data_IF_701843381256
#
_entry.id   IF_701843381256
#
_cell.length_a   1.000
_cell.length_b   1.000
_cell.length_c   1.000
_cell.angle_alpha   90.00
_cell.angle_beta   90.00
_cell.angle_gamma   90.00
#
_symmetry.space_group_name_H-M   'P 1'
#
loop_
_entity.id
_entity.type
_entity.pdbx_description
1 polymer ?
2 non-polymer ?
3 non-polymer ?
4 non-polymer ?
5 water ?
#
# COMPACT_ATOMS: atom_id res chain seq x y z
N UNK A 1 -6.48 -13.81 6.67
CA UNK A 1 -6.04 -14.21 8.04
C UNK A 1 -5.75 -12.96 8.88
N UNK A 2 -6.42 -12.82 10.02
CA UNK A 2 -6.29 -11.58 10.81
C UNK A 2 -4.84 -11.35 11.27
N UNK A 3 -4.47 -10.07 11.40
CA UNK A 3 -3.26 -9.71 12.08
C UNK A 3 -3.44 -9.98 13.57
N UNK A 4 -2.49 -10.68 14.20
CA UNK A 4 -2.44 -10.77 15.65
C UNK A 4 -1.99 -9.42 16.17
N UNK A 5 -2.12 -9.25 17.48
CA UNK A 5 -1.81 -7.98 18.10
C UNK A 5 -0.44 -7.49 17.69
N UNK A 6 0.61 -8.33 17.74
CA UNK A 6 1.95 -7.80 17.47
C UNK A 6 2.20 -7.43 16.01
N UNK A 7 1.52 -8.09 15.08
CA UNK A 7 1.57 -7.63 13.69
C UNK A 7 0.85 -6.29 13.50
N UNK A 8 -0.20 -6.01 14.28
CA UNK A 8 -0.88 -4.73 14.21
C UNK A 8 0.13 -3.65 14.59
N UNK A 9 0.83 -3.89 15.70
CA UNK A 9 1.89 -2.96 16.15
C UNK A 9 2.97 -2.76 15.06
N UNK A 10 3.28 -3.84 14.32
CA UNK A 10 4.22 -3.77 13.20
C UNK A 10 3.71 -2.88 12.09
N UNK A 11 2.52 -3.20 11.58
CA UNK A 11 1.96 -2.44 10.49
C UNK A 11 1.87 -0.98 10.91
N UNK A 12 1.63 -0.67 12.19
CA UNK A 12 1.54 0.74 12.63
C UNK A 12 2.86 1.46 12.65
N UNK A 13 3.89 0.70 13.03
CA UNK A 13 5.27 1.11 12.94
C UNK A 13 5.72 1.28 11.47
N UNK A 14 5.59 0.26 10.60
CA UNK A 14 6.08 0.40 9.22
C UNK A 14 5.44 1.67 8.57
N UNK A 15 4.36 2.21 9.15
CA UNK A 15 3.58 3.29 8.51
C UNK A 15 2.56 2.80 7.51
N UNK A 16 2.15 1.54 7.61
CA UNK A 16 1.31 0.87 6.62
C UNK A 16 -0.15 0.80 7.01
N UNK A 17 -0.41 1.04 8.27
CA UNK A 17 -1.74 1.19 8.80
C UNK A 17 -1.64 2.33 9.77
N UNK A 18 -2.61 3.22 9.75
CA UNK A 18 -2.58 4.32 10.68
C UNK A 18 -3.86 4.36 11.52
N UNK A 19 -3.66 4.56 12.83
CA UNK A 19 -4.76 4.81 13.75
C UNK A 19 -4.42 6.01 14.65
N UNK A 20 -5.32 6.99 14.67
CA UNK A 20 -4.99 8.30 15.26
C UNK A 20 -6.11 8.81 16.21
N UNK A 21 -5.82 9.05 17.48
CA UNK A 21 -4.54 8.85 18.14
C UNK A 21 -4.14 7.38 18.22
N UNK A 22 -2.84 7.13 18.31
CA UNK A 22 -2.34 5.76 18.31
C UNK A 22 -2.65 5.12 19.63
N UNK A 23 -3.24 3.94 19.63
CA UNK A 23 -3.62 3.32 20.86
C UNK A 23 -2.45 2.62 21.49
N UNK A 24 -2.32 2.73 22.81
CA UNK A 24 -1.24 2.10 23.50
C UNK A 24 -1.41 0.58 23.47
N UNK A 25 -0.45 -0.11 24.06
CA UNK A 25 -0.37 -1.57 24.02
C UNK A 25 -1.50 -2.22 24.79
N UNK A 26 -1.97 -1.52 25.82
CA UNK A 26 -3.14 -1.96 26.61
C UNK A 26 -4.32 -2.24 25.68
N UNK A 27 -4.52 -1.36 24.72
CA UNK A 27 -5.68 -1.44 23.84
C UNK A 27 -5.46 -2.14 22.48
N UNK A 28 -4.38 -2.90 22.35
CA UNK A 28 -4.14 -3.79 21.22
C UNK A 28 -3.92 -5.17 21.83
N UNK A 29 -4.77 -6.14 21.55
CA UNK A 29 -4.65 -7.46 22.18
C UNK A 29 -5.25 -8.51 21.26
N UNK A 30 -4.77 -9.74 21.37
CA UNK A 30 -5.32 -10.88 20.62
C UNK A 30 -5.23 -10.61 19.14
N UNK A 31 -6.34 -10.15 18.57
CA UNK A 31 -6.44 -9.80 17.15
C UNK A 31 -7.23 -8.49 16.89
N UNK A 32 -7.32 -7.61 17.89
CA UNK A 32 -8.11 -6.40 17.74
C UNK A 32 -7.49 -5.18 18.40
N UNK A 33 -7.81 -4.00 17.87
CA UNK A 33 -7.52 -2.75 18.56
C UNK A 33 -8.82 -2.23 19.12
N UNK A 34 -8.86 -1.93 20.40
CA UNK A 34 -10.04 -1.31 20.99
C UNK A 34 -10.15 0.09 20.44
N UNK A 35 -11.38 0.48 20.09
CA UNK A 35 -11.65 1.84 19.64
C UNK A 35 -12.62 2.50 20.58
N UNK A 36 -12.64 3.83 20.52
CA UNK A 36 -13.28 4.65 21.55
C UNK A 36 -14.40 5.49 20.99
N UNK A 37 -15.37 5.83 21.85
CA UNK A 37 -16.51 6.63 21.39
C UNK A 37 -16.15 8.11 21.22
N UNK A 38 -16.54 8.71 20.12
CA UNK A 38 -16.30 10.13 19.91
C UNK A 38 -17.41 10.96 20.52
N UNK A 39 -17.49 12.21 20.09
CA UNK A 39 -18.27 13.21 20.81
C UNK A 39 -19.22 13.96 19.87
N UNK A 40 -19.65 13.31 18.80
CA UNK A 40 -20.52 13.94 17.84
C UNK A 40 -21.63 12.95 17.57
N UNK A 41 -22.90 13.34 17.81
CA UNK A 41 -24.07 12.43 17.68
C UNK A 41 -25.15 12.94 16.74
N UNK A 42 -26.05 12.04 16.36
CA UNK A 42 -27.27 12.44 15.68
C UNK A 42 -28.45 11.53 16.03
N UNK A 43 -29.64 12.14 16.06
CA UNK A 43 -30.90 11.44 16.27
C UNK A 43 -31.79 11.78 15.12
N UNK A 44 -32.98 11.18 15.13
CA UNK A 44 -33.97 11.33 14.06
C UNK A 44 -35.14 12.16 14.50
N UNK A 45 -35.71 12.90 13.56
CA UNK A 45 -36.94 13.66 13.74
C UNK A 45 -37.81 13.27 12.54
N UNK A 46 -38.50 12.16 12.70
CA UNK A 46 -39.40 11.71 11.66
C UNK A 46 -40.56 12.61 11.23
N UNK A 47 -40.92 13.58 12.07
CA UNK A 47 -42.20 14.30 11.89
C UNK A 47 -42.33 15.09 10.58
N UNK A 48 -41.19 15.45 10.00
CA UNK A 48 -41.12 16.26 8.76
C UNK A 48 -41.25 15.43 7.50
N UNK A 49 -41.23 14.11 7.61
CA UNK A 49 -41.21 13.26 6.42
C UNK A 49 -42.05 12.00 6.64
N UNK A 50 -42.65 11.52 5.56
CA UNK A 50 -43.48 10.33 5.61
C UNK A 50 -42.65 9.03 5.47
N UNK A 51 -41.58 9.06 4.70
CA UNK A 51 -40.70 7.91 4.53
C UNK A 51 -39.38 8.37 4.00
N UNK A 52 -38.45 7.44 3.86
CA UNK A 52 -37.20 7.70 3.15
C UNK A 52 -37.12 6.75 1.97
N UNK A 53 -36.95 7.33 0.77
CA UNK A 53 -36.64 6.53 -0.42
C UNK A 53 -35.14 6.48 -0.64
N UNK A 54 -34.58 5.31 -0.36
CA UNK A 54 -33.13 5.11 -0.38
C UNK A 54 -32.64 5.27 -1.83
N UNK A 55 -33.21 4.47 -2.75
CA UNK A 55 -32.91 4.55 -4.18
C UNK A 55 -33.89 5.45 -4.91
N UNK A 56 -33.69 6.76 -4.79
CA UNK A 56 -34.51 7.73 -5.54
C UNK A 56 -33.79 9.06 -5.82
N UNK A 57 -34.47 9.97 -6.50
CA UNK A 57 -33.82 11.16 -7.12
C UNK A 57 -32.99 12.07 -6.17
N UNK A 58 -31.65 11.96 -6.22
CA UNK A 58 -30.73 12.56 -5.20
C UNK A 58 -31.05 14.01 -4.70
N UNK A 59 -31.80 14.77 -5.50
CA UNK A 59 -32.50 16.00 -5.03
C UNK A 59 -33.32 15.79 -3.75
N UNK A 60 -34.52 15.22 -3.93
CA UNK A 60 -35.49 14.96 -2.85
C UNK A 60 -34.88 14.19 -1.67
N UNK A 61 -33.98 13.26 -2.00
CA UNK A 61 -33.21 12.43 -1.04
C UNK A 61 -32.34 13.27 -0.11
N UNK A 62 -31.54 14.12 -0.73
CA UNK A 62 -30.67 15.00 0.03
C UNK A 62 -31.56 15.77 1.03
N UNK A 63 -32.59 16.43 0.50
CA UNK A 63 -33.45 17.32 1.30
C UNK A 63 -34.34 16.58 2.34
N UNK A 64 -34.83 15.37 2.00
CA UNK A 64 -35.56 14.53 2.96
C UNK A 64 -34.67 14.12 4.14
N UNK A 65 -33.51 13.56 3.83
CA UNK A 65 -32.45 13.23 4.81
C UNK A 65 -31.96 14.45 5.65
N UNK A 66 -32.16 15.64 5.11
CA UNK A 66 -31.76 16.88 5.77
C UNK A 66 -32.76 17.25 6.84
N UNK A 67 -34.01 16.91 6.56
CA UNK A 67 -35.10 17.10 7.50
C UNK A 67 -34.98 16.13 8.66
N UNK A 68 -34.83 14.84 8.34
CA UNK A 68 -35.05 13.80 9.32
C UNK A 68 -33.96 13.73 10.39
N UNK A 69 -32.74 14.15 10.06
CA UNK A 69 -31.60 14.00 10.95
C UNK A 69 -31.43 15.21 11.81
N UNK A 70 -31.24 14.98 13.10
CA UNK A 70 -30.99 16.07 14.04
C UNK A 70 -29.75 16.77 13.63
N UNK A 71 -29.58 17.97 14.15
CA UNK A 71 -28.30 18.64 14.03
C UNK A 71 -27.28 17.97 14.93
N UNK A 72 -26.02 18.25 14.68
CA UNK A 72 -24.96 17.56 15.36
C UNK A 72 -25.04 17.92 16.82
N UNK A 73 -24.94 16.90 17.68
CA UNK A 73 -25.04 17.04 19.11
C UNK A 73 -23.65 16.77 19.64
N UNK A 74 -23.04 17.75 20.30
CA UNK A 74 -21.70 17.61 20.83
C UNK A 74 -21.75 17.71 22.34
N UNK A 75 -21.29 16.69 23.05
CA UNK A 75 -21.42 16.64 24.49
C UNK A 75 -20.26 17.26 25.25
N UNK A 76 -20.58 18.17 26.18
CA UNK A 76 -19.55 18.81 27.03
C UNK A 76 -18.96 17.71 27.91
N UNK A 77 -17.65 17.79 28.19
CA UNK A 77 -16.99 16.96 29.24
C UNK A 77 -17.94 16.39 30.33
N UNK A 78 -17.78 15.10 30.66
CA UNK A 78 -18.59 14.53 31.75
C UNK A 78 -20.09 14.39 31.47
N UNK A 79 -20.48 14.42 30.20
CA UNK A 79 -21.90 14.38 29.81
C UNK A 79 -22.21 13.07 29.06
N UNK A 80 -23.37 12.52 29.32
CA UNK A 80 -23.76 11.28 28.70
C UNK A 80 -24.68 11.56 27.54
N UNK A 81 -24.83 10.58 26.65
CA UNK A 81 -25.86 10.61 25.65
C UNK A 81 -26.76 9.43 26.02
N UNK A 82 -28.04 9.69 26.20
CA UNK A 82 -28.93 8.61 26.62
C UNK A 82 -29.60 8.06 25.42
N UNK A 83 -29.39 6.77 25.16
CA UNK A 83 -29.99 6.10 24.03
C UNK A 83 -31.09 5.20 24.56
N UNK A 84 -32.31 5.61 24.29
CA UNK A 84 -33.48 4.97 24.88
C UNK A 84 -33.87 3.75 24.10
N UNK A 85 -34.50 2.81 24.77
CA UNK A 85 -34.96 1.58 24.14
C UNK A 85 -35.66 1.79 22.80
N UNK A 86 -35.14 1.22 21.74
CA UNK A 86 -35.84 1.28 20.46
C UNK A 86 -35.40 2.47 19.69
N UNK A 87 -34.43 3.20 20.19
CA UNK A 87 -33.94 4.36 19.43
C UNK A 87 -32.70 4.02 18.63
N UNK A 88 -32.65 4.53 17.39
CA UNK A 88 -31.48 4.46 16.53
C UNK A 88 -30.83 5.81 16.57
N UNK A 89 -29.51 5.83 16.79
CA UNK A 89 -28.71 7.07 16.82
C UNK A 89 -27.34 6.89 16.11
N UNK A 90 -26.75 7.99 15.66
CA UNK A 90 -25.47 7.96 14.96
C UNK A 90 -24.43 8.69 15.80
N UNK A 91 -23.23 8.12 15.79
CA UNK A 91 -22.11 8.69 16.49
C UNK A 91 -20.93 8.34 15.64
N UNK A 92 -19.76 8.49 16.24
CA UNK A 92 -18.50 8.45 15.52
C UNK A 92 -17.40 7.91 16.44
N UNK A 93 -16.47 7.14 15.93
CA UNK A 93 -15.30 6.75 16.75
C UNK A 93 -14.43 7.95 17.09
N UNK A 94 -13.77 7.85 18.24
CA UNK A 94 -12.82 8.90 18.65
C UNK A 94 -11.58 8.84 17.75
N UNK A 95 -11.09 7.62 17.54
CA UNK A 95 -9.95 7.41 16.67
C UNK A 95 -10.34 7.52 15.19
N UNK A 96 -9.45 8.20 14.44
CA UNK A 96 -9.37 8.15 12.97
C UNK A 96 -8.60 6.95 12.51
N UNK A 97 -8.87 6.48 11.31
CA UNK A 97 -8.31 5.21 10.83
C UNK A 97 -8.00 5.31 9.33
N UNK A 98 -6.75 5.00 8.99
CA UNK A 98 -6.34 4.99 7.60
C UNK A 98 -5.75 3.67 7.21
N UNK A 99 -6.44 2.98 6.29
CA UNK A 99 -6.04 1.67 5.80
C UNK A 99 -5.35 1.77 4.41
N UNK A 100 -4.33 0.93 4.20
CA UNK A 100 -3.69 0.87 2.90
C UNK A 100 -4.59 0.10 1.96
N UNK A 101 -4.16 -0.02 0.71
CA UNK A 101 -4.96 -0.69 -0.32
C UNK A 101 -4.99 -2.21 -0.19
N UNK A 102 -4.23 -2.80 0.73
CA UNK A 102 -4.15 -4.28 0.87
C UNK A 102 -4.52 -4.78 2.25
N UNK A 103 -5.36 -4.03 2.90
CA UNK A 103 -5.83 -4.40 4.20
C UNK A 103 -7.29 -3.94 4.26
N UNK A 104 -8.11 -4.77 4.89
CA UNK A 104 -9.51 -4.44 5.12
C UNK A 104 -9.73 -4.54 6.63
N UNK A 105 -10.45 -3.57 7.20
CA UNK A 105 -10.82 -3.62 8.62
C UNK A 105 -12.20 -4.21 8.83
N UNK A 106 -12.39 -4.90 9.95
CA UNK A 106 -13.71 -5.32 10.39
C UNK A 106 -13.94 -4.75 11.80
N UNK A 107 -15.00 -3.95 11.97
CA UNK A 107 -15.38 -3.41 13.29
C UNK A 107 -16.48 -4.22 13.95
N UNK A 108 -16.22 -4.77 15.14
CA UNK A 108 -17.25 -5.38 16.01
C UNK A 108 -17.48 -4.41 17.16
N UNK A 109 -18.73 -4.27 17.59
CA UNK A 109 -19.01 -3.71 18.91
C UNK A 109 -18.53 -4.67 20.01
N UNK A 110 -18.67 -4.24 21.24
CA UNK A 110 -18.23 -5.01 22.37
C UNK A 110 -19.30 -5.96 22.86
N UNK A 111 -18.95 -7.19 23.11
CA UNK A 111 -19.94 -8.20 23.46
C UNK A 111 -20.63 -7.84 24.75
N UNK A 112 -19.94 -7.17 25.66
CA UNK A 112 -20.49 -6.89 26.97
C UNK A 112 -21.51 -5.75 26.96
N UNK A 113 -21.39 -4.80 26.07
CA UNK A 113 -22.46 -3.82 25.85
C UNK A 113 -23.67 -4.40 25.06
N UNK A 114 -23.42 -5.34 24.17
CA UNK A 114 -24.48 -5.95 23.41
C UNK A 114 -25.37 -6.82 24.31
N UNK A 115 -24.79 -7.31 25.39
CA UNK A 115 -25.53 -8.01 26.44
C UNK A 115 -26.51 -7.14 27.20
N UNK A 116 -26.33 -5.82 27.12
CA UNK A 116 -27.27 -4.90 27.70
C UNK A 116 -28.12 -4.21 26.61
N UNK A 117 -28.02 -4.66 25.38
CA UNK A 117 -28.89 -4.14 24.36
C UNK A 117 -28.23 -3.41 23.23
N UNK A 118 -27.04 -2.86 23.44
CA UNK A 118 -26.38 -2.06 22.42
C UNK A 118 -25.97 -2.87 21.19
N UNK A 119 -26.77 -2.81 20.13
CA UNK A 119 -26.29 -3.08 18.78
C UNK A 119 -25.69 -1.86 18.14
N UNK A 120 -24.39 -1.89 17.95
CA UNK A 120 -23.75 -1.05 16.97
C UNK A 120 -23.64 -1.69 15.59
N UNK A 121 -24.06 -0.93 14.58
CA UNK A 121 -23.64 -1.10 13.21
C UNK A 121 -23.06 -2.46 12.89
N UNK A 122 -23.86 -3.28 12.22
CA UNK A 122 -24.02 -4.69 12.50
C UNK A 122 -24.72 -5.32 11.30
N UNK A 123 -25.24 -4.46 10.43
CA UNK A 123 -25.46 -4.80 9.04
C UNK A 123 -24.23 -4.53 8.18
N UNK A 124 -23.27 -3.81 8.75
CA UNK A 124 -22.00 -3.53 8.09
C UNK A 124 -20.81 -3.58 9.05
N UNK A 125 -19.83 -4.42 8.73
CA UNK A 125 -18.68 -4.63 9.60
C UNK A 125 -17.39 -4.07 9.03
N UNK A 126 -17.43 -3.73 7.75
CA UNK A 126 -16.22 -3.60 6.91
C UNK A 126 -15.69 -2.18 6.74
N UNK A 127 -14.41 -1.98 7.06
CA UNK A 127 -13.69 -0.73 6.74
C UNK A 127 -12.86 -1.04 5.52
N UNK A 128 -13.01 -0.25 4.46
CA UNK A 128 -12.44 -0.62 3.16
C UNK A 128 -10.98 -0.29 3.03
N UNK A 129 -10.27 -1.05 2.21
CA UNK A 129 -8.91 -0.68 1.84
C UNK A 129 -8.95 0.73 1.28
N UNK A 130 -8.10 1.62 1.77
CA UNK A 130 -8.16 3.00 1.35
C UNK A 130 -8.95 3.94 2.26
N UNK A 131 -9.79 3.38 3.14
CA UNK A 131 -10.60 4.25 4.00
C UNK A 131 -9.63 5.10 4.78
N UNK A 132 -9.96 6.37 4.96
CA UNK A 132 -9.20 7.23 5.86
C UNK A 132 -10.14 8.18 6.59
N UNK A 133 -10.30 8.00 7.88
CA UNK A 133 -11.15 8.89 8.66
C UNK A 133 -11.69 8.24 9.92
N UNK A 134 -12.53 9.00 10.61
CA UNK A 134 -13.44 8.42 11.62
C UNK A 134 -14.41 7.46 11.04
N UNK A 135 -14.93 6.62 11.92
CA UNK A 135 -15.92 5.68 11.52
C UNK A 135 -17.27 6.16 12.09
N UNK A 136 -18.23 6.34 11.21
CA UNK A 136 -19.60 6.55 11.60
C UNK A 136 -20.14 5.26 12.27
N UNK A 137 -20.71 5.41 13.46
CA UNK A 137 -21.33 4.34 14.19
C UNK A 137 -22.84 4.55 14.22
N UNK A 138 -23.59 3.49 13.99
CA UNK A 138 -25.05 3.52 14.14
C UNK A 138 -25.43 2.63 15.32
N UNK A 139 -25.93 3.25 16.39
CA UNK A 139 -26.37 2.50 17.55
C UNK A 139 -27.87 2.23 17.54
N UNK A 140 -28.25 1.13 18.17
CA UNK A 140 -29.63 0.81 18.40
C UNK A 140 -29.75 0.15 19.76
N UNK A 141 -30.66 0.64 20.60
CA UNK A 141 -30.91 0.01 21.91
C UNK A 141 -31.98 -1.05 21.75
N UNK A 142 -31.60 -2.28 21.99
CA UNK A 142 -32.49 -3.38 21.85
C UNK A 142 -32.84 -3.95 23.20
N UNK A 143 -32.45 -3.26 24.27
CA UNK A 143 -32.75 -3.72 25.62
C UNK A 143 -33.92 -2.97 26.23
N UNK A 144 -34.21 -3.23 27.50
CA UNK A 144 -35.33 -2.61 28.21
C UNK A 144 -34.98 -1.22 28.69
N UNK A 145 -33.78 -1.02 29.23
CA UNK A 145 -33.42 0.26 29.88
C UNK A 145 -32.61 1.16 28.96
N UNK A 146 -32.64 2.47 29.18
CA UNK A 146 -31.77 3.34 28.42
C UNK A 146 -30.32 3.06 28.80
N UNK A 147 -29.44 3.37 27.86
CA UNK A 147 -27.98 3.18 28.03
C UNK A 147 -27.30 4.52 27.87
N UNK A 148 -26.53 4.89 28.90
CA UNK A 148 -25.72 6.07 28.87
C UNK A 148 -24.37 5.79 28.23
N UNK A 149 -24.06 6.57 27.21
CA UNK A 149 -22.87 6.51 26.39
C UNK A 149 -22.06 7.79 26.56
N UNK A 150 -20.80 7.68 27.00
CA UNK A 150 -19.97 8.86 27.26
C UNK A 150 -18.81 8.90 26.31
N UNK A 151 -18.53 10.04 25.67
CA UNK A 151 -17.35 10.14 24.81
C UNK A 151 -16.07 9.66 25.52
N UNK A 152 -15.32 8.73 24.93
CA UNK A 152 -14.09 8.22 25.52
C UNK A 152 -14.27 6.76 25.94
N UNK A 153 -15.50 6.33 26.17
CA UNK A 153 -15.71 4.97 26.57
C UNK A 153 -15.20 4.04 25.46
N UNK A 154 -14.90 2.78 25.78
CA UNK A 154 -14.61 1.80 24.76
C UNK A 154 -15.93 1.45 24.08
N UNK A 155 -15.94 1.43 22.76
CA UNK A 155 -17.18 1.21 22.00
C UNK A 155 -17.07 0.08 20.96
N UNK A 156 -15.88 -0.45 20.76
CA UNK A 156 -15.69 -1.44 19.70
C UNK A 156 -14.31 -1.98 19.58
N UNK A 157 -14.15 -2.90 18.64
CA UNK A 157 -12.89 -3.60 18.46
C UNK A 157 -12.70 -3.71 16.97
N UNK A 158 -11.53 -3.29 16.55
CA UNK A 158 -11.15 -3.24 15.14
C UNK A 158 -10.17 -4.38 14.91
N UNK A 159 -10.46 -5.21 13.93
CA UNK A 159 -9.51 -6.22 13.51
C UNK A 159 -9.21 -6.01 11.99
N UNK A 160 -8.07 -6.56 11.53
CA UNK A 160 -7.51 -6.25 10.20
C UNK A 160 -7.08 -7.48 9.46
N UNK A 161 -7.43 -7.54 8.19
CA UNK A 161 -7.21 -8.72 7.39
C UNK A 161 -6.54 -8.31 6.10
N UNK A 162 -5.33 -8.77 5.84
CA UNK A 162 -4.65 -8.47 4.58
C UNK A 162 -5.46 -9.03 3.43
N UNK A 163 -5.47 -8.33 2.31
CA UNK A 163 -6.10 -8.82 1.10
C UNK A 163 -5.13 -9.72 0.32
N UNK A 164 -5.57 -10.30 -0.77
CA UNK A 164 -4.75 -11.23 -1.50
C UNK A 164 -3.78 -10.48 -2.38
N UNK A 165 -3.97 -9.17 -2.46
CA UNK A 165 -3.05 -8.26 -3.11
C UNK A 165 -3.60 -6.86 -2.89
N UNK A 166 -2.87 -5.84 -3.31
CA UNK A 166 -3.33 -4.44 -3.15
C UNK A 166 -4.50 -4.17 -4.06
N UNK A 167 -5.57 -3.58 -3.54
CA UNK A 167 -6.76 -3.31 -4.36
C UNK A 167 -6.45 -2.29 -5.46
N UNK A 168 -6.98 -2.55 -6.65
CA UNK A 168 -6.88 -1.61 -7.77
C UNK A 168 -7.73 -0.36 -7.52
N UNK A 169 -8.91 -0.53 -6.94
CA UNK A 169 -9.84 0.58 -6.71
C UNK A 169 -10.20 0.70 -5.23
N UNK A 170 -9.22 1.08 -4.42
CA UNK A 170 -9.48 1.30 -3.02
C UNK A 170 -10.29 2.58 -2.84
N UNK A 171 -10.62 2.88 -1.60
CA UNK A 171 -11.48 4.01 -1.29
C UNK A 171 -10.93 5.34 -1.79
N UNK A 172 -9.76 5.77 -1.33
CA UNK A 172 -9.09 7.00 -1.83
C UNK A 172 -9.03 7.23 -3.38
N UNK A 173 -9.04 6.14 -4.18
CA UNK A 173 -8.89 6.18 -5.67
C UNK A 173 -10.03 5.44 -6.36
N UNK A 174 -11.07 6.17 -6.78
CA UNK A 174 -12.26 5.58 -7.44
C UNK A 174 -13.41 6.61 -7.44
N UNK B 1 2.50 11.30 -15.15
CA UNK B 1 3.20 12.27 -14.24
C UNK B 1 3.92 11.49 -13.14
N UNK B 2 5.23 11.71 -13.00
CA UNK B 2 6.01 10.92 -12.02
C UNK B 2 5.54 11.20 -10.61
N UNK B 3 5.65 10.17 -9.77
CA UNK B 3 5.47 10.31 -8.34
C UNK B 3 6.66 11.09 -7.83
N UNK B 4 6.39 12.10 -6.99
CA UNK B 4 7.44 12.77 -6.25
C UNK B 4 7.84 11.85 -5.12
N UNK B 5 8.96 12.15 -4.48
CA UNK B 5 9.47 11.28 -3.40
C UNK B 5 8.40 10.90 -2.35
N UNK B 6 7.67 11.88 -1.82
CA UNK B 6 6.61 11.59 -0.82
C UNK B 6 5.53 10.62 -1.29
N UNK B 7 5.11 10.75 -2.54
CA UNK B 7 4.14 9.85 -3.08
C UNK B 7 4.68 8.46 -3.29
N UNK B 8 5.98 8.34 -3.52
CA UNK B 8 6.60 7.01 -3.61
C UNK B 8 6.52 6.30 -2.26
N UNK B 9 7.03 6.95 -1.21
CA UNK B 9 6.75 6.54 0.18
C UNK B 9 5.28 6.12 0.44
N UNK B 10 4.30 6.94 -0.01
CA UNK B 10 2.85 6.67 0.13
C UNK B 10 2.40 5.40 -0.56
N UNK B 11 2.72 5.29 -1.83
CA UNK B 11 2.43 4.05 -2.56
C UNK B 11 3.07 2.81 -1.91
N UNK B 12 4.21 2.98 -1.23
CA UNK B 12 4.87 1.87 -0.54
C UNK B 12 4.07 1.54 0.70
N UNK B 13 3.68 2.59 1.43
CA UNK B 13 2.82 2.44 2.61
C UNK B 13 1.42 1.87 2.28
N UNK B 14 0.85 2.24 1.13
CA UNK B 14 -0.48 1.74 0.74
C UNK B 14 -0.41 0.33 0.23
N UNK B 15 0.79 -0.24 0.17
CA UNK B 15 1.00 -1.62 -0.24
C UNK B 15 0.81 -1.81 -1.73
N UNK B 16 0.82 -0.69 -2.45
CA UNK B 16 0.44 -0.64 -3.84
C UNK B 16 1.62 -0.83 -4.78
N UNK B 17 2.79 -0.45 -4.27
CA UNK B 17 4.05 -0.61 -4.92
C UNK B 17 4.90 -1.31 -3.86
N UNK B 18 5.70 -2.28 -4.27
CA UNK B 18 6.61 -2.90 -3.36
C UNK B 18 8.03 -2.92 -3.89
N UNK B 19 8.96 -2.54 -3.01
CA UNK B 19 10.42 -2.60 -3.24
C UNK B 19 11.10 -3.33 -2.05
N UNK B 20 11.61 -4.52 -2.30
CA UNK B 20 12.16 -5.35 -1.22
C UNK B 20 13.69 -5.62 -1.41
N UNK B 21 14.61 -5.24 -0.51
CA UNK B 21 14.31 -4.55 0.76
C UNK B 21 13.87 -3.13 0.54
N UNK B 22 13.11 -2.60 1.51
CA UNK B 22 12.55 -1.28 1.38
C UNK B 22 13.68 -0.31 1.59
N UNK B 23 13.82 0.66 0.68
CA UNK B 23 14.89 1.63 0.79
C UNK B 23 14.49 2.71 1.76
N UNK B 24 15.42 3.12 2.62
CA UNK B 24 15.15 4.18 3.56
C UNK B 24 14.97 5.52 2.85
N UNK B 25 14.69 6.56 3.62
CA UNK B 25 14.35 7.89 3.10
C UNK B 25 15.53 8.54 2.35
N UNK B 26 16.75 8.22 2.81
CA UNK B 26 17.99 8.68 2.16
C UNK B 26 17.93 8.34 0.68
N UNK B 27 17.47 7.13 0.36
CA UNK B 27 17.48 6.67 -1.01
C UNK B 27 16.19 6.86 -1.82
N UNK B 28 15.27 7.70 -1.32
CA UNK B 28 14.10 8.14 -2.08
C UNK B 28 14.15 9.67 -2.09
N UNK B 29 14.36 10.28 -3.25
CA UNK B 29 14.49 11.75 -3.32
C UNK B 29 13.98 12.32 -4.63
N UNK B 30 13.49 13.56 -4.63
CA UNK B 30 12.99 14.18 -5.83
C UNK B 30 11.87 13.35 -6.43
N UNK B 31 12.23 12.50 -7.41
CA UNK B 31 11.30 11.65 -8.14
C UNK B 31 11.82 10.23 -8.38
N UNK B 32 12.83 9.80 -7.63
CA UNK B 32 13.43 8.50 -7.86
C UNK B 32 13.75 7.76 -6.55
N UNK B 33 13.74 6.43 -6.66
CA UNK B 33 14.32 5.57 -5.62
C UNK B 33 15.62 5.04 -6.15
N UNK B 34 16.70 5.29 -5.44
CA UNK B 34 18.01 4.72 -5.78
C UNK B 34 18.02 3.19 -5.64
N UNK B 35 18.55 2.51 -6.65
CA UNK B 35 18.64 1.06 -6.58
C UNK B 35 20.11 0.65 -6.54
N UNK B 36 20.35 -0.52 -5.95
CA UNK B 36 21.70 -1.01 -5.72
C UNK B 36 22.05 -2.14 -6.68
N UNK B 37 23.33 -2.43 -6.79
CA UNK B 37 23.78 -3.55 -7.58
C UNK B 37 23.70 -4.86 -6.80
N UNK B 38 23.25 -5.91 -7.46
CA UNK B 38 23.24 -7.23 -6.85
C UNK B 38 24.55 -7.97 -6.98
N UNK B 39 24.47 -9.28 -6.85
CA UNK B 39 25.68 -10.05 -6.70
C UNK B 39 25.67 -11.26 -7.63
N UNK B 40 25.22 -11.08 -8.85
CA UNK B 40 25.06 -12.17 -9.80
C UNK B 40 25.32 -11.57 -11.14
N UNK B 41 26.34 -12.07 -11.84
CA UNK B 41 26.77 -11.53 -13.12
C UNK B 41 26.82 -12.57 -14.23
N UNK B 42 26.90 -12.11 -15.47
CA UNK B 42 27.23 -12.99 -16.59
C UNK B 42 28.04 -12.23 -17.61
N UNK B 43 28.88 -12.97 -18.34
CA UNK B 43 29.68 -12.44 -19.47
C UNK B 43 29.44 -13.33 -20.65
N UNK B 44 30.05 -12.99 -21.78
CA UNK B 44 29.86 -13.73 -23.02
C UNK B 44 31.08 -14.54 -23.40
N UNK B 45 30.82 -15.71 -23.98
CA UNK B 45 31.82 -16.56 -24.53
C UNK B 45 31.38 -16.84 -25.96
N UNK B 46 31.64 -15.89 -26.83
CA UNK B 46 31.34 -16.07 -28.25
C UNK B 46 31.86 -17.29 -28.99
N UNK B 47 32.92 -17.95 -28.49
CA UNK B 47 33.72 -18.89 -29.29
C UNK B 47 32.99 -20.15 -29.74
N UNK B 48 31.92 -20.48 -29.05
CA UNK B 48 31.06 -21.65 -29.37
C UNK B 48 30.02 -21.41 -30.44
N UNK B 49 29.85 -20.16 -30.88
CA UNK B 49 28.74 -19.81 -31.77
C UNK B 49 29.13 -18.71 -32.75
N UNK B 50 28.59 -18.80 -33.96
CA UNK B 50 28.94 -17.86 -35.03
C UNK B 50 28.11 -16.59 -34.96
N UNK B 51 26.86 -16.71 -34.54
CA UNK B 51 25.98 -15.56 -34.41
C UNK B 51 24.81 -15.94 -33.51
N UNK B 52 23.96 -14.97 -33.22
CA UNK B 52 22.72 -15.24 -32.54
C UNK B 52 21.56 -14.80 -33.37
N UNK B 53 20.64 -15.73 -33.65
CA UNK B 53 19.41 -15.39 -34.34
C UNK B 53 18.34 -14.99 -33.34
N UNK B 54 18.10 -13.69 -33.24
CA UNK B 54 17.11 -13.10 -32.34
C UNK B 54 15.67 -13.48 -32.74
N UNK B 55 15.14 -12.84 -33.78
CA UNK B 55 13.85 -13.23 -34.38
C UNK B 55 13.58 -14.71 -34.25
N UNK B 56 12.36 -15.02 -33.83
CA UNK B 56 12.01 -16.39 -33.48
C UNK B 56 11.67 -16.36 -32.01
N UNK B 57 11.31 -17.53 -31.48
CA UNK B 57 10.69 -17.62 -30.13
C UNK B 57 11.46 -16.94 -28.95
N UNK B 58 10.71 -16.42 -27.98
CA UNK B 58 11.28 -15.82 -26.76
C UNK B 58 11.96 -16.89 -25.90
N UNK B 59 11.44 -18.11 -25.99
CA UNK B 59 12.05 -19.29 -25.36
C UNK B 59 13.34 -19.70 -26.10
N UNK B 60 13.40 -19.42 -27.41
CA UNK B 60 14.53 -19.86 -28.30
C UNK B 60 15.68 -18.85 -28.34
N UNK B 61 15.40 -17.63 -27.89
CA UNK B 61 16.41 -16.63 -27.51
C UNK B 61 17.12 -17.09 -26.22
N UNK B 62 16.34 -17.50 -25.22
CA UNK B 62 16.91 -18.04 -23.98
C UNK B 62 17.57 -19.43 -24.15
N UNK B 63 16.96 -20.31 -24.96
CA UNK B 63 17.56 -21.61 -25.28
C UNK B 63 18.89 -21.41 -26.00
N UNK B 64 18.91 -20.39 -26.84
CA UNK B 64 20.13 -19.96 -27.55
C UNK B 64 20.71 -18.68 -26.93
N UNK B 65 21.00 -18.72 -25.64
CA UNK B 65 21.94 -17.81 -24.97
C UNK B 65 22.68 -18.72 -23.97
N UNK B 66 22.83 -19.99 -24.35
CA UNK B 66 23.17 -21.07 -23.41
C UNK B 66 24.62 -21.43 -23.59
N UNK B 67 25.07 -21.58 -24.84
CA UNK B 67 26.49 -21.68 -25.13
C UNK B 67 27.14 -20.36 -24.76
N UNK B 68 26.57 -19.28 -25.28
CA UNK B 68 27.29 -18.01 -25.37
C UNK B 68 27.45 -17.31 -24.03
N UNK B 69 26.54 -17.59 -23.11
CA UNK B 69 26.54 -16.92 -21.81
C UNK B 69 27.34 -17.66 -20.78
N UNK B 70 28.16 -16.94 -20.05
CA UNK B 70 28.94 -17.54 -19.01
C UNK B 70 27.99 -18.11 -17.99
N UNK B 71 28.50 -19.00 -17.16
CA UNK B 71 27.75 -19.39 -16.00
C UNK B 71 27.65 -18.22 -15.00
N UNK B 72 26.73 -18.36 -14.05
CA UNK B 72 26.48 -17.30 -13.09
C UNK B 72 27.72 -17.10 -12.24
N UNK B 73 28.11 -15.84 -12.12
CA UNK B 73 29.28 -15.41 -11.39
C UNK B 73 28.78 -14.70 -10.12
N UNK B 74 29.12 -15.23 -8.96
CA UNK B 74 28.67 -14.66 -7.70
C UNK B 74 29.88 -14.22 -6.93
N UNK B 75 29.96 -12.93 -6.61
CA UNK B 75 31.15 -12.37 -5.99
C UNK B 75 31.08 -12.44 -4.47
N UNK B 76 32.15 -12.99 -3.86
CA UNK B 76 32.28 -13.03 -2.39
C UNK B 76 32.35 -11.56 -1.97
N UNK B 77 31.66 -11.17 -0.90
CA UNK B 77 31.67 -9.76 -0.44
C UNK B 77 33.12 -9.17 -0.43
N UNK B 78 33.22 -7.84 -0.60
CA UNK B 78 34.51 -7.17 -0.81
C UNK B 78 35.15 -7.33 -2.19
N UNK B 79 34.47 -8.01 -3.12
CA UNK B 79 35.07 -8.40 -4.42
C UNK B 79 34.45 -7.58 -5.53
N UNK B 80 35.27 -7.14 -6.48
CA UNK B 80 34.79 -6.31 -7.58
C UNK B 80 34.52 -7.15 -8.79
N UNK B 81 33.72 -6.65 -9.69
CA UNK B 81 33.60 -7.26 -11.02
C UNK B 81 34.22 -6.24 -11.94
N UNK B 82 35.19 -6.64 -12.76
CA UNK B 82 35.82 -5.66 -13.63
C UNK B 82 35.19 -5.73 -15.01
N UNK B 83 34.54 -4.62 -15.40
CA UNK B 83 33.97 -4.53 -16.72
C UNK B 83 34.91 -3.75 -17.63
N UNK B 84 35.51 -4.47 -18.58
CA UNK B 84 36.57 -3.91 -19.44
C UNK B 84 35.97 -3.15 -20.61
N UNK B 85 36.71 -2.17 -21.09
CA UNK B 85 36.28 -1.34 -22.17
C UNK B 85 35.73 -2.13 -23.35
N UNK B 86 34.48 -1.94 -23.69
CA UNK B 86 33.91 -2.63 -24.85
C UNK B 86 33.23 -3.93 -24.49
N UNK B 87 33.23 -4.26 -23.22
CA UNK B 87 32.57 -5.47 -22.80
C UNK B 87 31.15 -5.18 -22.43
N UNK B 88 30.28 -6.13 -22.75
CA UNK B 88 28.88 -6.15 -22.35
C UNK B 88 28.78 -7.23 -21.31
N UNK B 89 28.17 -6.88 -20.18
CA UNK B 89 27.90 -7.86 -19.11
C UNK B 89 26.45 -7.77 -18.51
N UNK B 90 25.99 -8.86 -17.90
CA UNK B 90 24.67 -8.84 -17.28
C UNK B 90 24.77 -8.97 -15.77
N UNK B 91 23.98 -8.20 -15.09
CA UNK B 91 23.93 -8.24 -13.65
C UNK B 91 22.47 -8.04 -13.26
N UNK B 92 22.28 -7.79 -11.99
CA UNK B 92 20.94 -7.79 -11.43
C UNK B 92 20.88 -6.74 -10.30
N UNK B 93 19.75 -6.02 -10.17
CA UNK B 93 19.57 -5.16 -8.99
C UNK B 93 19.48 -6.00 -7.73
N UNK B 94 19.96 -5.40 -6.65
CA UNK B 94 19.88 -6.01 -5.33
C UNK B 94 18.41 -6.02 -4.91
N UNK B 95 17.72 -4.90 -5.12
CA UNK B 95 16.30 -4.79 -4.75
C UNK B 95 15.42 -5.51 -5.75
N UNK B 96 14.42 -6.19 -5.18
CA UNK B 96 13.26 -6.70 -5.91
C UNK B 96 12.18 -5.61 -6.04
N UNK B 97 11.37 -5.70 -7.07
CA UNK B 97 10.43 -4.61 -7.34
C UNK B 97 9.13 -5.19 -7.83
N UNK B 98 8.04 -4.84 -7.16
CA UNK B 98 6.72 -5.29 -7.59
C UNK B 98 5.77 -4.14 -7.89
N UNK B 99 5.31 -4.05 -9.13
CA UNK B 99 4.47 -2.93 -9.56
C UNK B 99 3.05 -3.39 -9.70
N UNK B 100 2.07 -2.55 -9.34
CA UNK B 100 0.64 -2.89 -9.54
C UNK B 100 0.29 -2.69 -11.02
N UNK B 101 -0.96 -2.98 -11.38
CA UNK B 101 -1.36 -2.88 -12.75
C UNK B 101 -1.50 -1.49 -13.34
N UNK B 102 -1.38 -0.45 -12.53
CA UNK B 102 -1.60 0.94 -12.98
C UNK B 102 -0.39 1.83 -12.63
N UNK B 103 0.78 1.24 -12.63
CA UNK B 103 2.00 1.98 -12.47
C UNK B 103 3.01 1.31 -13.40
N UNK B 104 3.83 2.15 -14.04
CA UNK B 104 4.94 1.70 -14.85
C UNK B 104 6.22 2.33 -14.25
N UNK B 105 7.28 1.55 -14.16
CA UNK B 105 8.59 2.08 -13.68
C UNK B 105 9.55 2.44 -14.81
N UNK B 106 10.35 3.48 -14.60
CA UNK B 106 11.43 3.85 -15.52
C UNK B 106 12.75 3.71 -14.75
N UNK B 107 13.68 2.89 -15.25
CA UNK B 107 15.03 2.80 -14.66
C UNK B 107 16.05 3.60 -15.46
N UNK B 108 16.70 4.56 -14.81
CA UNK B 108 17.86 5.23 -15.39
C UNK B 108 19.07 4.74 -14.62
N UNK B 109 20.17 4.52 -15.31
CA UNK B 109 21.47 4.45 -14.65
C UNK B 109 21.85 5.80 -14.08
N UNK B 110 22.95 5.82 -13.33
CA UNK B 110 23.44 7.04 -12.73
C UNK B 110 24.28 7.87 -13.69
N UNK B 111 24.03 9.18 -13.73
CA UNK B 111 24.68 10.07 -14.66
C UNK B 111 26.18 10.13 -14.40
N UNK B 112 26.58 10.01 -13.15
CA UNK B 112 27.97 10.15 -12.81
C UNK B 112 28.81 8.92 -13.21
N UNK B 113 28.24 7.73 -13.18
CA UNK B 113 28.91 6.55 -13.70
C UNK B 113 28.97 6.56 -15.24
N UNK B 114 27.94 7.11 -15.88
CA UNK B 114 27.88 7.18 -17.33
C UNK B 114 28.97 8.11 -17.86
N UNK B 115 29.33 9.11 -17.08
CA UNK B 115 30.43 10.01 -17.39
C UNK B 115 31.78 9.31 -17.46
N UNK B 116 31.89 8.16 -16.81
CA UNK B 116 33.10 7.35 -16.89
C UNK B 116 32.90 6.17 -17.85
N UNK B 117 31.82 6.13 -18.63
CA UNK B 117 31.60 5.06 -19.59
C UNK B 117 30.50 4.05 -19.31
N UNK B 118 30.07 3.91 -18.06
CA UNK B 118 29.05 2.89 -17.78
C UNK B 118 27.74 3.18 -18.50
N UNK B 119 27.43 2.46 -19.56
CA UNK B 119 26.08 2.45 -20.08
C UNK B 119 25.38 1.34 -19.35
N UNK B 120 24.35 1.69 -18.61
CA UNK B 120 23.39 0.69 -18.24
C UNK B 120 22.16 0.68 -19.12
N UNK B 121 21.78 -0.50 -19.55
CA UNK B 121 20.51 -0.74 -20.22
C UNK B 121 19.69 0.55 -20.30
N UNK B 122 19.34 0.93 -21.52
CA UNK B 122 19.63 2.23 -22.09
C UNK B 122 18.97 2.19 -23.46
N UNK B 123 18.76 0.98 -23.94
CA UNK B 123 17.92 0.73 -25.08
C UNK B 123 16.52 0.45 -24.58
N UNK B 124 16.42 -0.01 -23.33
CA UNK B 124 15.15 0.02 -22.61
C UNK B 124 15.19 0.53 -21.17
N UNK B 125 14.14 1.27 -20.81
CA UNK B 125 14.03 1.92 -19.51
C UNK B 125 12.87 1.38 -18.63
N UNK B 126 11.94 0.65 -19.27
CA UNK B 126 10.58 0.40 -18.72
C UNK B 126 10.42 -0.89 -17.90
N UNK B 127 9.93 -0.72 -16.66
CA UNK B 127 9.44 -1.82 -15.79
C UNK B 127 7.94 -1.86 -15.86
N UNK B 128 7.38 -3.00 -16.29
CA UNK B 128 5.97 -3.05 -16.67
C UNK B 128 5.00 -3.15 -15.47
N UNK B 129 3.78 -2.64 -15.66
CA UNK B 129 2.74 -2.86 -14.69
C UNK B 129 2.59 -4.35 -14.52
N UNK B 130 2.60 -4.83 -13.28
CA UNK B 130 2.60 -6.25 -13.03
C UNK B 130 3.97 -6.84 -12.74
N UNK B 131 5.06 -6.19 -13.18
CA UNK B 131 6.39 -6.77 -12.97
C UNK B 131 6.55 -7.13 -11.50
N UNK B 132 7.18 -8.25 -11.22
CA UNK B 132 7.56 -8.57 -9.85
C UNK B 132 8.87 -9.35 -9.88
N UNK B 133 9.94 -8.75 -9.39
CA UNK B 133 11.22 -9.44 -9.32
C UNK B 133 12.36 -8.45 -9.35
N UNK B 134 13.58 -8.98 -9.28
CA UNK B 134 14.78 -8.24 -9.62
C UNK B 134 14.78 -7.78 -11.05
N UNK B 135 15.56 -6.75 -11.30
CA UNK B 135 15.73 -6.24 -12.61
C UNK B 135 17.08 -6.74 -13.15
N UNK B 136 17.04 -7.46 -14.26
CA UNK B 136 18.23 -7.76 -15.02
C UNK B 136 18.82 -6.45 -15.54
N UNK B 137 20.13 -6.26 -15.39
CA UNK B 137 20.84 -5.09 -15.87
C UNK B 137 21.84 -5.51 -16.93
N UNK B 138 21.87 -4.80 -18.05
CA UNK B 138 22.90 -5.04 -19.10
C UNK B 138 23.88 -3.87 -19.11
N UNK B 139 25.13 -4.10 -18.70
CA UNK B 139 26.16 -3.07 -18.71
C UNK B 139 27.02 -3.08 -19.98
N UNK B 140 27.55 -1.90 -20.30
CA UNK B 140 28.48 -1.78 -21.39
C UNK B 140 29.49 -0.68 -21.07
N UNK B 141 30.78 -1.01 -21.10
CA UNK B 141 31.80 -0.02 -20.82
C UNK B 141 32.14 0.69 -22.12
N UNK B 142 31.84 1.97 -22.20
CA UNK B 142 32.06 2.74 -23.38
C UNK B 142 33.20 3.70 -23.15
N UNK B 143 33.91 3.57 -22.02
CA UNK B 143 35.05 4.43 -21.75
C UNK B 143 36.39 3.74 -22.08
N UNK B 144 37.50 4.43 -21.76
CA UNK B 144 38.87 3.92 -21.98
C UNK B 144 39.26 2.88 -20.97
N UNK B 145 38.97 3.12 -19.69
CA UNK B 145 39.49 2.27 -18.61
C UNK B 145 38.48 1.22 -18.22
N UNK B 146 38.90 0.13 -17.57
CA UNK B 146 37.94 -0.77 -16.95
C UNK B 146 37.26 -0.07 -15.75
N UNK B 147 36.07 -0.55 -15.42
CA UNK B 147 35.29 -0.07 -14.29
C UNK B 147 35.00 -1.19 -13.28
N UNK B 148 35.41 -0.97 -12.02
CA UNK B 148 35.11 -1.92 -10.94
C UNK B 148 33.74 -1.63 -10.34
N UNK B 149 32.90 -2.67 -10.40
CA UNK B 149 31.57 -2.70 -9.90
C UNK B 149 31.55 -3.64 -8.70
N UNK B 150 31.01 -3.18 -7.57
CA UNK B 150 30.90 -4.04 -6.36
C UNK B 150 29.47 -4.18 -5.94
N UNK B 151 29.01 -5.39 -5.63
CA UNK B 151 27.62 -5.58 -5.16
C UNK B 151 27.34 -4.65 -4.00
N UNK B 152 26.21 -3.95 -4.03
CA UNK B 152 25.84 -3.00 -2.98
C UNK B 152 26.00 -1.57 -3.43
N UNK B 153 26.82 -1.30 -4.42
CA UNK B 153 26.96 0.08 -4.89
C UNK B 153 25.63 0.60 -5.46
N UNK B 154 25.44 1.90 -5.52
CA UNK B 154 24.31 2.47 -6.20
C UNK B 154 24.57 2.31 -7.66
N UNK B 155 23.55 1.82 -8.38
CA UNK B 155 23.66 1.52 -9.81
C UNK B 155 22.61 2.18 -10.67
N UNK B 156 21.63 2.82 -10.08
CA UNK B 156 20.51 3.34 -10.87
C UNK B 156 19.46 4.05 -10.04
N UNK B 157 18.44 4.53 -10.73
CA UNK B 157 17.38 5.33 -10.12
C UNK B 157 16.10 4.96 -10.80
N UNK B 158 15.13 4.59 -9.97
CA UNK B 158 13.84 4.10 -10.41
C UNK B 158 12.83 5.19 -10.18
N UNK B 159 12.12 5.58 -11.23
CA UNK B 159 11.03 6.48 -11.08
C UNK B 159 9.73 5.80 -11.59
N UNK B 160 8.57 6.34 -11.18
CA UNK B 160 7.27 5.66 -11.33
C UNK B 160 6.17 6.57 -11.84
N UNK B 161 5.43 6.07 -12.79
CA UNK B 161 4.45 6.87 -13.49
C UNK B 161 3.13 6.12 -13.49
N UNK B 162 2.08 6.69 -12.89
CA UNK B 162 0.75 6.08 -12.91
C UNK B 162 0.22 6.03 -14.32
N UNK B 163 -0.45 4.95 -14.68
CA UNK B 163 -1.09 4.82 -15.95
C UNK B 163 -2.45 5.50 -15.91
N UNK B 164 -3.11 5.63 -17.05
CA UNK B 164 -4.36 6.34 -17.09
C UNK B 164 -5.45 5.49 -16.48
N UNK B 165 -5.13 4.22 -16.22
CA UNK B 165 -6.02 3.30 -15.52
C UNK B 165 -5.25 2.00 -15.35
N UNK B 166 -5.83 1.04 -14.62
CA UNK B 166 -5.18 -0.26 -14.38
C UNK B 166 -5.11 -1.05 -15.66
N UNK B 167 -3.95 -1.58 -16.01
CA UNK B 167 -3.82 -2.34 -17.26
C UNK B 167 -4.68 -3.59 -17.23
N UNK B 168 -5.28 -3.93 -18.36
CA UNK B 168 -6.03 -5.18 -18.50
C UNK B 168 -5.12 -6.39 -18.65
N UNK B 169 -3.95 -6.21 -19.28
CA UNK B 169 -2.96 -7.27 -19.42
C UNK B 169 -1.59 -6.85 -18.87
N UNK B 170 -1.48 -6.76 -17.54
CA UNK B 170 -0.21 -6.49 -16.92
C UNK B 170 0.67 -7.72 -17.02
N UNK B 171 1.88 -7.61 -16.48
CA UNK B 171 2.84 -8.70 -16.51
C UNK B 171 2.31 -9.91 -15.76
#
# INVERSE_FOLDING_TARGET
MRLCDRDIEAWLDEGRLSINPRPPVERINGATVDVRLGNKFRTFRGHTAAFIDLSGPKDEVSAALDRVMSDEIVLDEGEAFYLHPGELALAVTLESVTLPADLVGWLDGRSSLARLGLMVHVTAHRIDPGWSGCIVLAFYNSGKLPLALRPGMLIGALSFEPLSGPAVRPYNRREDAKYRNQQGAVASRIDKD
MRLCDRDIEAWLDEGRLSINPRPPVERINGATVDVRLGNKFRTFRGHTAAFIDLSGPKDEVSAALDRVMSDEIVLDEGEAFYLHPGELALAVTLESVTLPADLVGWLDGRSSLARLGLMVHVTAHRIDPGWSGCIVLAFYNSGKLPLALRPGMLIGALSFEPLSGPAVRPYNRREDAKYRNQQGAVASRIDKD
#
